data_IF_822379629960
#
_entry.id   IF_822379629960
#
_cell.length_a   1.000
_cell.length_b   1.000
_cell.length_c   1.000
_cell.angle_alpha   90.00
_cell.angle_beta   90.00
_cell.angle_gamma   90.00
#
_symmetry.space_group_name_H-M   'P 1'
#
loop_
_entity.id
_entity.type
_entity.pdbx_description
1 polymer ?
#
# COMPACT_ATOMS: atom_id res chain seq x y z
N UNK A 1 21.03 15.52 31.88
CA UNK A 1 20.98 15.48 30.42
C UNK A 1 20.61 14.12 29.99
N UNK A 2 19.72 13.61 29.60
CA UNK A 2 18.86 12.75 29.20
C UNK A 2 18.69 12.65 27.75
N UNK A 3 19.59 12.45 27.13
CA UNK A 3 19.67 12.32 25.49
C UNK A 3 19.79 11.12 25.55
N UNK A 4 18.37 10.19 24.70
CA UNK A 4 18.53 9.03 24.38
C UNK A 4 19.44 9.16 23.07
N UNK A 5 20.84 7.88 23.28
CA UNK A 5 21.52 7.42 21.93
C UNK A 5 19.80 7.39 20.37
N UNK A 6 20.47 7.56 19.48
CA UNK A 6 20.02 6.88 18.35
C UNK A 6 19.98 5.61 18.14
N UNK A 7 20.30 4.75 18.97
CA UNK A 7 19.93 3.08 19.01
C UNK A 7 18.92 2.75 20.03
N UNK A 8 18.78 3.66 21.11
CA UNK A 8 17.58 3.93 22.00
C UNK A 8 16.15 4.15 21.83
N UNK A 9 16.36 4.80 20.79
CA UNK A 9 15.39 5.41 19.94
C UNK A 9 14.84 4.61 18.99
N UNK A 10 15.94 3.88 18.04
CA UNK A 10 15.63 3.30 17.10
C UNK A 10 14.93 1.64 17.63
N UNK A 11 15.86 0.68 18.77
CA UNK A 11 15.25 -0.22 19.32
C UNK A 11 13.50 -0.10 19.92
N UNK A 12 13.04 1.48 20.33
CA UNK A 12 11.82 1.66 20.72
C UNK A 12 10.88 1.86 19.80
N UNK A 13 10.92 1.78 18.66
CA UNK A 13 10.55 2.73 17.10
C UNK A 13 9.41 0.92 16.59
N UNK A 14 8.05 0.96 17.09
CA UNK A 14 7.83 -0.14 16.47
C UNK A 14 7.59 -0.56 14.72
N UNK A 15 7.94 0.70 14.48
CA UNK A 15 7.87 0.47 12.72
C UNK A 15 9.49 0.31 12.08
N UNK A 16 10.51 -0.36 13.37
CA UNK A 16 11.72 -0.64 13.23
C UNK A 16 11.25 -2.16 12.88
N UNK A 17 10.58 -2.97 13.79
CA UNK A 17 10.56 -4.38 13.75
C UNK A 17 9.29 -4.87 12.93
N UNK A 18 8.34 -3.98 12.44
CA UNK A 18 7.58 -4.01 11.49
C UNK A 18 7.95 -4.27 9.84
N UNK A 19 7.68 -5.48 9.31
CA UNK A 19 7.63 -5.69 7.79
C UNK A 19 6.95 -4.76 6.75
N UNK A 20 8.08 -3.64 6.35
CA UNK A 20 7.74 -2.84 5.46
C UNK A 20 7.13 -3.20 3.77
N UNK A 21 6.23 -2.71 3.73
CA UNK A 21 5.59 -3.56 1.68
C UNK A 21 7.32 -3.54 1.28
N UNK A 22 7.08 -4.52 0.41
CA UNK A 22 7.98 -3.88 -1.15
C UNK A 22 7.42 -2.48 -1.99
N UNK A 23 8.53 -1.85 -2.39
CA UNK A 23 7.94 -0.87 -2.67
C UNK A 23 8.65 -0.50 -4.69
N UNK A 24 7.76 -0.76 -4.96
CA UNK A 24 8.31 -0.64 -6.69
C UNK A 24 8.29 0.62 -7.16
N UNK A 25 9.25 1.27 -7.85
CA UNK A 25 8.94 2.69 -8.43
C UNK A 25 8.98 2.34 -9.92
N UNK A 26 8.11 2.86 -10.70
CA UNK A 26 7.72 1.76 -12.41
C UNK A 26 8.45 2.80 -13.28
N UNK A 27 8.77 4.23 -12.81
CA UNK A 27 9.74 5.41 -13.25
C UNK A 27 11.11 4.51 -13.12
N UNK A 28 11.56 4.17 -12.44
CA UNK A 28 12.99 3.75 -11.90
C UNK A 28 13.18 2.15 -12.53
N UNK A 29 12.02 1.37 -12.21
CA UNK A 29 12.12 -0.07 -13.11
C UNK A 29 10.93 -0.58 -13.97
N UNK A 30 10.76 0.28 -15.42
CA UNK A 30 9.34 0.10 -15.69
C UNK A 30 8.90 -1.19 -15.97
N UNK A 31 9.72 -2.23 -16.47
CA UNK A 31 9.37 -3.63 -16.33
C UNK A 31 8.28 -4.20 -15.20
N UNK A 32 7.29 -5.07 -16.01
CA UNK A 32 6.44 -5.60 -14.73
C UNK A 32 6.84 -6.94 -14.01
N UNK A 33 7.35 -6.84 -12.17
CA UNK A 33 8.10 -7.26 -11.60
C UNK A 33 7.00 -7.83 -10.77
N UNK A 34 6.54 -9.03 -11.87
CA UNK A 34 5.64 -10.16 -11.29
C UNK A 34 6.01 -10.64 -9.76
N UNK A 35 5.03 -10.26 -9.15
CA UNK A 35 4.44 -11.64 -7.79
C UNK A 35 3.33 -12.00 -8.04
N UNK A 36 2.96 -12.58 -9.05
CA UNK A 36 1.50 -13.06 -8.98
C UNK A 36 1.50 -13.72 -7.47
N UNK A 37 -0.22 -13.62 -7.06
CA UNK A 37 -0.15 -14.15 -5.53
C UNK A 37 -0.40 -13.18 -4.54
N UNK A 38 0.31 -12.06 -5.08
CA UNK A 38 0.64 -11.33 -3.19
C UNK A 38 -0.59 -10.06 -3.64
N UNK A 39 -1.44 -9.22 -2.56
CA UNK A 39 -1.49 -8.50 -2.64
C UNK A 39 -1.20 -7.13 -3.04
N UNK A 40 -0.95 -6.64 -4.16
CA UNK A 40 -0.57 -5.20 -4.64
C UNK A 40 -1.38 -4.00 -4.49
N UNK A 41 -1.02 -2.97 -3.85
CA UNK A 41 -1.49 -1.53 -4.36
C UNK A 41 -0.67 -0.78 -5.04
N UNK A 42 -0.90 -0.41 -6.18
CA UNK A 42 -0.93 0.69 -7.14
C UNK A 42 -1.63 2.15 -6.73
N UNK A 43 -0.51 2.89 -6.38
CA UNK A 43 -0.95 4.28 -5.32
C UNK A 43 -0.15 5.25 -6.64
N UNK A 44 -0.40 6.56 -6.49
CA UNK A 44 0.37 7.45 -6.84
C UNK A 44 1.46 7.40 -6.58
N UNK A 45 2.27 7.63 -6.88
CA UNK A 45 4.04 7.65 -6.95
C UNK A 45 4.09 8.63 -5.93
N UNK A 46 3.90 10.11 -5.71
CA UNK A 46 4.23 11.72 -5.45
C UNK A 46 3.33 11.63 -3.74
N UNK A 47 2.59 10.59 -3.76
CA UNK A 47 1.60 10.77 -2.28
C UNK A 47 0.79 12.02 -2.52
N UNK A 48 0.69 12.43 -3.66
CA UNK A 48 -0.67 13.39 -3.49
C UNK A 48 -1.93 12.93 -3.89
N UNK A 49 -2.33 11.86 -4.11
CA UNK A 49 -3.69 11.33 -4.20
C UNK A 49 -3.90 10.86 -2.90
N UNK A 50 -5.09 11.56 -2.29
CA UNK A 50 -5.64 11.47 -0.62
C UNK A 50 -6.43 10.14 -1.19
N UNK A 51 -6.88 9.50 -2.14
CA UNK A 51 -7.91 8.32 -2.60
C UNK A 51 -6.82 7.00 -2.29
N UNK A 52 -5.46 7.50 -2.91
CA UNK A 52 -4.42 6.39 -2.92
C UNK A 52 -4.15 6.85 -0.98
N UNK A 53 -3.83 7.45 -0.52
CA UNK A 53 -3.38 7.45 1.00
C UNK A 53 -4.32 6.74 1.92
N UNK A 54 -5.67 6.84 1.17
CA UNK A 54 -6.69 6.13 2.21
C UNK A 54 -6.64 4.54 2.17
N UNK A 55 -6.47 3.85 1.15
CA UNK A 55 -6.28 2.74 0.78
C UNK A 55 -5.04 2.09 1.43
N UNK A 56 -3.61 2.85 1.37
CA UNK A 56 -2.82 2.80 2.25
C UNK A 56 -2.79 2.28 3.97
N UNK A 57 -3.03 3.88 3.92
CA UNK A 57 -3.75 3.61 5.32
C UNK A 57 -4.83 2.11 6.17
N UNK A 58 -5.57 1.95 5.08
CA UNK A 58 -5.90 0.91 6.30
C UNK A 58 -5.55 -0.33 5.65
N UNK A 59 -4.13 -0.57 4.15
CA UNK A 59 -3.73 -2.11 4.70
C UNK A 59 -2.29 -1.98 5.76
N UNK A 60 -2.20 -0.66 6.17
CA UNK A 60 -1.27 -0.42 7.28
C UNK A 60 -2.12 -0.27 9.07
N UNK A 61 -3.40 -0.12 8.95
CA UNK A 61 -3.91 -0.36 9.94
C UNK A 61 -3.97 -1.75 10.38
N UNK A 62 -4.49 -2.48 9.27
CA UNK A 62 -5.06 -3.93 8.78
C UNK A 62 -3.52 -4.77 9.34
N UNK A 63 -2.60 -4.21 9.30
CA UNK A 63 -0.84 -4.92 9.11
C UNK A 63 -1.20 -5.95 8.20
N UNK A 64 -1.30 -5.55 7.06
CA UNK A 64 -1.64 -6.84 5.74
C UNK A 64 -0.39 -6.46 5.17
N UNK A 65 0.27 -8.04 4.85
CA UNK A 65 1.91 -8.03 4.13
C UNK A 65 1.03 -7.65 2.30
N UNK A 66 1.73 -7.01 1.86
CA UNK A 66 1.36 -6.19 0.45
C UNK A 66 2.80 -5.73 -0.22
N UNK A 67 2.52 -5.64 -1.57
CA UNK A 67 3.72 -4.72 -2.16
C UNK A 67 3.27 -3.75 -2.96
N UNK A 68 3.65 -2.66 -2.92
CA UNK A 68 3.36 -1.13 -3.18
C UNK A 68 4.02 -0.81 -4.60
N UNK A 69 2.94 -0.40 -5.20
CA UNK A 69 3.68 -0.13 -7.12
C UNK A 69 3.27 1.49 -7.12
N UNK A 70 4.43 1.94 -7.16
CA UNK A 70 4.41 3.31 -7.46
C UNK A 70 4.08 3.89 -8.95
N UNK A 71 3.28 4.80 -9.10
CA UNK A 71 2.73 5.06 -10.66
C UNK A 71 2.66 6.34 -10.41
N UNK A 72 3.28 6.82 -11.49
CA UNK A 72 3.72 8.36 -11.89
C UNK A 72 2.23 8.97 -12.63
N UNK A 73 1.37 9.36 -12.34
CA UNK A 73 0.10 10.50 -13.04
C UNK A 73 0.18 11.65 -13.56
N UNK A 74 1.50 12.47 -13.29
CA UNK A 74 1.80 13.81 -13.22
C UNK A 74 2.50 14.05 -14.12
N UNK A 75 3.69 13.16 -14.95
CA UNK A 75 4.91 13.64 -15.49
C UNK A 75 5.46 12.93 -15.87
N UNK A 76 5.40 11.35 -15.26
CA UNK A 76 6.41 10.22 -15.62
C UNK A 76 5.28 9.26 -16.72
N UNK A 77 5.94 8.76 -17.52
CA UNK A 77 5.31 7.83 -18.22
C UNK A 77 4.62 6.53 -17.90
N UNK A 78 3.54 6.53 -17.55
CA UNK A 78 3.29 5.34 -17.10
C UNK A 78 3.48 3.81 -17.84
N UNK A 79 3.59 3.03 -17.10
CA UNK A 79 4.27 1.39 -17.67
C UNK A 79 3.18 1.27 -18.21
N UNK A 80 3.46 0.35 -19.61
CA UNK A 80 2.45 -0.09 -20.59
C UNK A 80 1.66 -1.16 -20.37
N UNK A 81 1.94 -1.57 -19.19
CA UNK A 81 1.43 -3.28 -18.89
C UNK A 81 0.29 -2.48 -17.22
N UNK A 82 0.36 -1.21 -17.20
CA UNK A 82 -0.71 -0.93 -15.86
C UNK A 82 -1.58 -0.16 -16.32
N UNK A 83 -3.16 -0.19 -16.58
CA UNK A 83 -4.53 0.38 -16.90
C UNK A 83 -4.83 0.66 -15.97
N UNK A 84 -5.62 1.72 -16.04
CA UNK A 84 -6.70 2.56 -15.25
C UNK A 84 -6.27 3.36 -14.64
N UNK A 85 -6.81 3.51 -13.20
CA UNK A 85 -6.46 5.00 -12.28
C UNK A 85 -6.18 4.29 -10.83
N UNK A 86 -5.10 5.15 -10.35
CA UNK A 86 -5.17 4.95 -8.91
C UNK A 86 -5.62 5.16 -7.91
N UNK A 87 -6.06 5.09 -7.11
CA UNK A 87 -5.73 3.91 -6.51
C UNK A 87 -6.18 2.29 -6.90
N UNK A 88 -5.35 1.47 -7.44
CA UNK A 88 -6.17 0.04 -7.37
C UNK A 88 -5.35 -1.22 -7.08
N UNK A 89 -5.85 -2.18 -6.60
CA UNK A 89 -6.01 -3.63 -5.94
C UNK A 89 -5.98 -4.99 -7.31
N UNK A 90 -4.06 -5.32 -6.72
CA UNK A 90 -4.26 -6.79 -7.77
C UNK A 90 -4.62 -7.23 -6.34
N UNK A 91 -5.87 -7.93 -5.98
CA UNK A 91 -5.76 -9.41 -5.10
C UNK A 91 -5.06 -10.36 -5.63
N UNK A 92 -5.41 -11.24 -4.52
CA UNK A 92 -4.31 -12.69 -4.74
C UNK A 92 -4.47 -13.35 -5.53
N UNK A 93 -5.70 -13.39 -5.54
CA UNK A 93 -6.86 -14.08 -6.38
C UNK A 93 -6.73 -13.66 -8.05
N UNK A 94 -5.95 -13.10 -8.11
CA UNK A 94 -5.48 -12.29 -9.52
C UNK A 94 -6.42 -10.95 -10.10
N UNK A 95 -7.63 -11.38 -9.18
CA UNK A 95 -8.93 -9.73 -9.74
C UNK A 95 -8.22 -8.36 -9.36
N UNK A 96 -8.14 -7.49 -10.42
CA UNK A 96 -8.06 -6.20 -10.32
C UNK A 96 -9.31 -5.58 -9.62
N UNK A 97 -9.23 -4.62 -8.53
CA UNK A 97 -10.17 -3.39 -8.39
C UNK A 97 -9.57 -2.31 -8.10
N UNK A 98 -10.47 -1.62 -8.48
CA UNK A 98 -10.13 0.20 -8.21
C UNK A 98 -11.31 0.76 -7.17
N UNK A 99 -11.72 1.82 -6.90
CA UNK A 99 -12.59 2.85 -6.07
C UNK A 99 -12.49 2.54 -4.55
N UNK A 100 -11.19 3.81 -4.03
CA UNK A 100 -10.73 3.66 -3.18
C UNK A 100 -11.73 3.28 -1.50
N UNK A 101 -12.65 3.39 -1.94
CA UNK A 101 -14.18 3.15 -1.00
C UNK A 101 -14.53 1.74 -0.57
N UNK A 102 -14.72 1.55 -2.25
CA UNK A 102 -15.05 -0.32 -2.39
C UNK A 102 -13.65 -0.88 -1.95
N UNK A 103 -12.72 -0.96 -2.09
CA UNK A 103 -10.90 -1.48 -1.34
C UNK A 103 -11.27 -1.51 -0.09
N UNK A 104 -11.27 -0.28 0.49
CA UNK A 104 -11.58 -0.02 1.99
C UNK A 104 -12.47 -1.36 2.91
N UNK A 105 -13.62 -0.61 1.88
CA UNK A 105 -14.70 -2.15 2.54
C UNK A 105 -14.54 -3.86 2.20
N UNK A 106 -13.77 -3.98 1.17
CA UNK A 106 -13.51 -5.05 0.68
C UNK A 106 -12.27 -5.49 1.58
N UNK A 107 -11.34 -4.83 2.37
CA UNK A 107 -10.35 -4.76 2.77
C UNK A 107 -10.71 -5.34 4.48
N UNK A 108 -12.23 -4.52 4.77
CA UNK A 108 -12.52 -4.95 6.06
C UNK A 108 -13.21 -6.44 6.10
N UNK A 109 -13.77 -6.53 5.01
CA UNK A 109 -14.46 -7.38 5.21
C UNK A 109 -13.68 -9.11 4.58
N UNK A 110 -12.51 -8.81 4.36
CA UNK A 110 -11.69 -10.05 4.12
C UNK A 110 -10.33 -10.59 4.97
N UNK A 111 -10.25 -8.93 5.91
CA UNK A 111 -9.48 -9.10 6.71
C UNK A 111 -9.98 -9.13 8.00
N UNK A 112 -10.93 -10.04 8.61
CA UNK A 112 -12.04 -9.66 10.01
C UNK A 112 -11.14 -9.71 11.51
N UNK A 113 -10.24 -10.30 11.16
CA UNK A 113 -9.35 -10.52 12.52
C UNK A 113 -8.01 -9.30 12.91
N UNK A 114 -8.51 -8.65 11.74
CA UNK A 114 -7.38 -7.34 12.01
C UNK A 114 -7.97 -6.33 12.48
N UNK A 115 -7.59 -4.77 12.70
CA UNK A 115 -8.53 -3.77 13.42
C UNK A 115 -9.32 -3.35 12.56
N UNK A 116 -11.10 -3.30 13.26
CA UNK A 116 -11.83 -3.25 12.32
C UNK A 116 -11.66 -1.64 11.77
N UNK A 117 -12.20 -1.40 10.31
CA UNK A 117 -12.19 -0.64 9.93
C UNK A 117 -13.16 0.91 9.76
N UNK A 118 -14.41 0.30 10.29
CA UNK A 118 -15.59 0.98 10.98
C UNK A 118 -16.13 0.69 12.08
N UNK A 119 -16.86 1.21 12.69
CA UNK A 119 -17.36 1.35 13.65
C UNK A 119 -18.06 0.13 13.95
N UNK A 120 -18.63 -0.74 15.45
CA UNK A 120 -19.41 -1.49 15.55
C UNK A 120 -21.03 -1.04 14.59
N UNK A 121 -21.92 -1.71 13.86
CA UNK A 121 -22.89 -1.28 14.08
C UNK A 121 -23.81 -0.99 15.02
#
# INVERSE_FOLDING_TARGET
SFMRSWDALAASLPSVAAAQPRVIDTVLTPSRQSAGGSLTLFRERNGWCPYSEKVWLALELKRLTYDAVLIDNTGGSRPRWYSGQTPQILWEDGTTQGESMAIVKRLDVLYPDSRPLWPPK
#
